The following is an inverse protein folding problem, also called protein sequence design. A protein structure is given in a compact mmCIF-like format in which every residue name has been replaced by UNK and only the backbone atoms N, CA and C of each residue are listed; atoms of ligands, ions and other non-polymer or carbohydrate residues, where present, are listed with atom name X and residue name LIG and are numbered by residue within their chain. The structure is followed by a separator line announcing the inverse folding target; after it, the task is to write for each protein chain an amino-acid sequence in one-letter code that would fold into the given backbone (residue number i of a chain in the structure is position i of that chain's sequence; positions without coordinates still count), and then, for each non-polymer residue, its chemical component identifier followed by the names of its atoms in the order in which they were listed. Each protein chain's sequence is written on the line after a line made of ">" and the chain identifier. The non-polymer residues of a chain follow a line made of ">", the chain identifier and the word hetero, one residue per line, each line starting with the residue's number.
data_IF_432385927633
#
_entry.id   IF_432385927633
#
_cell.length_a   1.000
_cell.length_b   1.000
_cell.length_c   1.000
_cell.angle_alpha   90.00
_cell.angle_beta   90.00
_cell.angle_gamma   90.00
#
_symmetry.space_group_name_H-M   'P 1'
#
loop_
_entity.id
_entity.type
_entity.pdbx_description
1 polymer ?
#
# COMPACT_ATOMS: atom_id res chain seq x y z
N UNK A 1 -13.32 -0.71 -37.72
CA UNK A 1 -13.31 -1.47 -36.93
C UNK A 1 -11.53 -1.09 -36.21
N UNK A 2 -11.56 -0.49 -35.29
CA UNK A 2 -9.97 -0.39 -34.86
C UNK A 2 -9.93 -1.14 -33.97
N UNK A 3 -9.39 -2.38 -34.22
CA UNK A 3 -8.63 -3.34 -33.16
C UNK A 3 -8.21 -2.61 -32.21
N UNK A 4 -8.63 -2.93 -30.95
CA UNK A 4 -7.91 -2.61 -30.07
C UNK A 4 -6.61 -3.22 -30.02
N UNK A 5 -5.35 -2.42 -29.99
CA UNK A 5 -4.27 -3.41 -30.38
C UNK A 5 -3.40 -3.86 -28.66
N UNK A 6 -3.69 -5.12 -28.78
CA UNK A 6 -3.56 -5.54 -26.75
C UNK A 6 -2.16 -4.89 -27.01
N UNK A 7 -1.79 -4.73 -25.91
CA UNK A 7 -0.54 -4.29 -25.41
C UNK A 7 0.35 -5.61 -25.92
N UNK A 8 1.50 -5.18 -26.38
CA UNK A 8 2.35 -6.49 -27.23
C UNK A 8 2.72 -7.17 -26.22
N UNK A 9 3.35 -6.72 -25.14
CA UNK A 9 3.64 -7.53 -23.98
C UNK A 9 2.87 -8.48 -23.50
N UNK A 10 1.47 -8.77 -23.40
CA UNK A 10 0.61 -8.99 -23.04
C UNK A 10 0.02 -9.97 -24.18
N UNK A 11 0.60 -10.35 -25.02
CA UNK A 11 0.53 -11.21 -26.43
C UNK A 11 1.78 -12.03 -26.06
N UNK A 12 2.98 -11.79 -25.58
CA UNK A 12 4.21 -12.96 -25.35
C UNK A 12 3.98 -14.25 -24.81
N UNK A 13 4.40 -15.18 -25.21
CA UNK A 13 4.46 -16.45 -24.10
C UNK A 13 5.08 -16.20 -22.62
N UNK A 14 3.96 -17.15 -21.66
CA UNK A 14 4.53 -16.85 -20.53
C UNK A 14 5.11 -16.63 -20.07
N UNK A 15 6.21 -17.78 -20.03
CA UNK A 15 7.63 -17.80 -20.18
C UNK A 15 8.62 -16.85 -20.30
N UNK A 16 8.07 -16.17 -21.50
CA UNK A 16 8.50 -14.76 -21.63
C UNK A 16 8.47 -13.28 -20.73
N UNK A 17 7.34 -13.85 -20.73
CA UNK A 17 6.54 -12.28 -19.90
C UNK A 17 7.21 -12.80 -18.33
N UNK A 18 7.27 -13.72 -18.20
CA UNK A 18 7.80 -14.02 -16.58
C UNK A 18 9.40 -13.52 -16.67
N UNK A 19 10.08 -14.07 -17.41
CA UNK A 19 11.45 -13.58 -17.45
C UNK A 19 11.83 -12.19 -17.48
N UNK A 20 10.78 -11.54 -18.33
CA UNK A 20 10.89 -9.63 -18.16
C UNK A 20 10.57 -9.14 -16.94
N UNK A 21 9.70 -9.85 -16.20
CA UNK A 21 8.37 -9.41 -15.04
C UNK A 21 9.68 -9.10 -13.86
N UNK A 22 10.69 -10.19 -14.18
CA UNK A 22 11.84 -10.96 -13.33
C UNK A 22 13.00 -9.70 -13.60
N UNK A 23 13.02 -9.27 -14.36
CA UNK A 23 13.92 -8.17 -14.73
C UNK A 23 13.05 -6.92 -14.59
N UNK A 24 11.64 -6.69 -14.09
CA UNK A 24 11.23 -5.57 -13.96
C UNK A 24 11.19 -4.90 -11.77
N UNK A 25 11.76 -3.29 -11.84
CA UNK A 25 11.78 -3.33 -10.52
C UNK A 25 10.58 -3.30 -9.83
N UNK A 26 9.94 -3.44 -8.46
CA UNK A 26 8.65 -3.71 -7.56
C UNK A 26 7.78 -2.70 -8.06
N UNK A 27 8.56 -1.71 -8.26
CA UNK A 27 7.58 -0.56 -8.87
C UNK A 27 7.01 -0.39 -10.26
N UNK A 28 7.83 -0.75 -11.14
CA UNK A 28 7.39 -1.11 -12.78
C UNK A 28 6.12 -1.96 -12.26
N UNK A 29 6.63 -3.41 -11.43
CA UNK A 29 5.49 -4.04 -11.34
C UNK A 29 4.33 -3.76 -10.75
N UNK A 30 4.30 -3.06 -9.74
CA UNK A 30 3.34 -2.45 -9.49
C UNK A 30 2.86 -1.64 -10.28
N UNK A 31 3.00 -0.43 -11.06
CA UNK A 31 2.61 0.20 -11.86
C UNK A 31 1.93 -0.04 -13.35
N UNK A 32 2.79 -1.56 -13.45
CA UNK A 32 1.74 -2.06 -14.72
C UNK A 32 0.79 -2.94 -14.20
N UNK A 33 0.57 -3.06 -12.75
CA UNK A 33 -0.26 -3.78 -12.31
C UNK A 33 -1.48 -3.17 -11.75
N UNK A 34 -1.46 -2.05 -12.00
CA UNK A 34 -2.36 -0.97 -12.09
C UNK A 34 -3.24 -0.51 -13.42
N UNK A 35 -2.34 -0.78 -14.35
CA UNK A 35 -3.17 -0.02 -15.84
C UNK A 35 -4.06 -1.24 -16.62
N UNK A 36 -4.65 -2.42 -15.66
CA UNK A 36 -5.73 -3.03 -16.25
C UNK A 36 -5.84 -4.52 -15.32
N UNK A 37 -7.12 -5.12 -15.27
CA UNK A 37 -7.72 -6.14 -14.76
C UNK A 37 -6.78 -7.32 -15.47
N UNK A 38 -6.74 -7.09 -16.53
CA UNK A 38 -5.75 -8.19 -17.60
C UNK A 38 -4.00 -8.26 -16.85
N UNK A 39 -3.22 -7.00 -16.47
CA UNK A 39 -1.49 -6.82 -16.34
C UNK A 39 -1.86 -7.26 -14.88
N UNK A 40 -3.05 -6.71 -14.05
CA UNK A 40 -3.13 -7.08 -12.60
C UNK A 40 -3.35 -8.76 -12.19
N UNK A 41 -3.79 -9.45 -13.06
CA UNK A 41 -3.81 -11.35 -13.48
C UNK A 41 -2.57 -11.40 -13.34
N UNK A 42 -2.08 -10.83 -14.50
CA UNK A 42 -0.78 -11.53 -14.94
C UNK A 42 0.63 -10.92 -13.95
N UNK A 43 0.78 -10.00 -12.85
CA UNK A 43 1.11 -10.19 -12.28
C UNK A 43 0.86 -10.83 -11.23
N UNK A 44 -0.46 -11.01 -10.56
CA UNK A 44 -0.72 -12.25 -9.41
C UNK A 44 -0.50 -13.78 -9.85
N UNK A 45 -0.13 -13.68 -11.48
CA UNK A 45 0.44 -15.26 -11.12
C UNK A 45 1.75 -15.64 -11.75
N UNK A 46 2.52 -14.55 -10.91
CA UNK A 46 3.89 -14.57 -11.09
C UNK A 46 4.62 -14.70 -10.47
N UNK A 47 5.36 -15.15 -9.50
CA UNK A 47 6.09 -14.79 -8.24
C UNK A 47 7.33 -13.60 -8.08
N UNK A 48 7.12 -12.94 -7.33
CA UNK A 48 7.93 -12.15 -7.36
C UNK A 48 9.73 -12.00 -6.07
N UNK A 49 10.35 -12.83 -6.97
CA UNK A 49 11.11 -13.44 -5.68
C UNK A 49 12.12 -12.14 -5.21
N UNK A 50 12.64 -12.33 -3.52
CA UNK A 50 12.76 -11.17 -3.21
C UNK A 50 12.29 -10.16 -2.37
N UNK A 51 11.28 -9.70 -3.04
CA UNK A 51 10.06 -9.16 -1.52
C UNK A 51 9.86 -10.19 -0.73
N UNK A 52 9.90 -8.92 0.30
CA UNK A 52 9.52 -9.89 1.92
C UNK A 52 7.88 -9.25 2.92
N UNK A 53 7.93 -8.09 2.38
CA UNK A 53 6.38 -7.74 3.35
C UNK A 53 6.15 -5.99 2.65
N UNK A 54 5.40 -5.85 2.55
CA UNK A 54 3.83 -4.92 2.68
C UNK A 54 3.76 -4.61 4.33
N UNK A 55 4.22 -2.78 3.59
CA UNK A 55 4.48 -1.99 5.15
C UNK A 55 3.99 -0.79 5.11
N UNK A 56 2.55 -0.74 6.28
CA UNK A 56 1.85 0.56 6.19
C UNK A 56 2.51 1.19 7.64
N UNK A 57 2.58 2.53 7.10
CA UNK A 57 2.93 3.43 8.64
C UNK A 57 1.88 4.29 8.58
N UNK A 58 0.51 4.83 9.67
CA UNK A 58 -0.36 5.45 9.79
C UNK A 58 -0.04 6.61 11.09
N UNK A 59 0.06 7.15 10.99
CA UNK A 59 0.70 8.56 11.95
C UNK A 59 -0.30 9.51 11.33
N UNK A 60 0.24 10.81 12.29
CA UNK A 60 -0.31 12.24 12.24
C UNK A 60 -0.18 13.00 11.18
N UNK A 61 1.57 12.54 10.82
CA UNK A 61 2.64 13.45 9.49
C UNK A 61 2.37 12.17 8.57
N UNK A 62 2.05 11.27 8.64
CA UNK A 62 2.62 10.21 7.48
C UNK A 62 1.85 9.22 7.60
N UNK A 63 1.15 8.98 6.03
CA UNK A 63 0.48 7.66 5.55
C UNK A 63 1.45 7.13 4.40
N UNK A 64 1.87 6.43 4.74
CA UNK A 64 2.49 5.65 3.54
C UNK A 64 2.45 4.04 3.56
N UNK A 65 2.51 3.44 2.40
CA UNK A 65 2.45 2.00 1.93
C UNK A 65 3.97 2.09 1.40
N UNK A 66 4.59 0.74 1.52
CA UNK A 66 6.15 0.78 1.34
C UNK A 66 5.97 -0.75 1.15
N UNK A 67 6.85 -1.40 -0.32
CA UNK A 67 7.27 -2.35 -0.47
C UNK A 67 8.85 -2.92 -0.79
N UNK A 68 8.91 -4.21 0.71
CA UNK A 68 10.18 -3.91 0.93
C UNK A 68 10.49 -5.32 0.60
N UNK A 69 12.18 -5.12 0.63
CA UNK A 69 13.35 -6.60 0.70
C UNK A 69 14.38 -6.19 1.62
N UNK A 70 13.70 -7.04 2.57
CA UNK A 70 14.60 -6.63 4.02
C UNK A 70 14.45 -5.98 4.19
N UNK A 71 15.08 -4.99 4.53
CA UNK A 71 15.50 -3.86 5.19
C UNK A 71 15.30 -2.61 3.76
N UNK A 72 15.51 -3.04 2.85
CA UNK A 72 15.51 -1.82 1.60
C UNK A 72 14.09 -1.58 1.02
N UNK A 73 13.24 -0.60 1.25
CA UNK A 73 12.32 -0.06 0.42
C UNK A 73 12.43 0.04 -0.97
N UNK A 74 11.95 -0.92 -1.77
CA UNK A 74 11.92 -1.49 -3.05
C UNK A 74 10.89 -0.21 -4.09
N UNK A 75 9.55 0.48 -3.22
CA UNK A 75 8.59 1.50 -3.81
C UNK A 75 7.85 1.85 -2.59
N UNK A 76 8.26 3.15 -2.11
CA UNK A 76 6.89 3.55 -1.37
C UNK A 76 6.34 4.74 -2.21
N UNK A 77 4.59 4.81 -1.32
CA UNK A 77 3.59 5.30 -1.69
C UNK A 77 3.01 6.26 -0.55
N UNK A 78 3.31 7.50 -0.84
CA UNK A 78 2.72 8.35 0.32
C UNK A 78 1.21 8.75 0.16
N UNK A 79 0.40 9.13 1.18
CA UNK A 79 -0.81 9.64 1.08
C UNK A 79 -0.80 10.80 1.63
N UNK A 80 -1.12 12.13 1.01
CA UNK A 80 -1.41 13.19 1.50
C UNK A 80 -2.71 13.83 1.92
N UNK A 81 -3.14 14.60 2.32
CA UNK A 81 -4.72 15.18 2.40
C UNK A 81 -4.82 16.75 1.88
N UNK A 82 -3.49 17.29 1.31
CA UNK A 82 -3.33 18.29 0.66
C UNK A 82 -3.42 18.04 -0.88
N UNK A 83 -4.15 18.98 -1.57
CA UNK A 83 -4.56 18.65 -3.39
C UNK A 83 -3.05 18.69 -3.82
N UNK A 84 -2.26 18.43 -4.82
CA UNK A 84 -1.42 18.52 -5.83
C UNK A 84 -1.51 20.03 -6.25
N UNK A 85 -0.62 20.60 -5.53
CA UNK A 85 -0.26 22.22 -6.28
C UNK A 85 0.20 22.14 -8.24
N UNK A 86 0.82 20.83 -8.39
CA UNK A 86 0.79 20.78 -9.68
C UNK A 86 -0.29 19.98 -10.74
N UNK A 87 -0.28 20.27 -12.13
CA UNK A 87 -0.97 19.65 -13.23
C UNK A 87 -0.24 18.08 -13.52
N UNK A 88 1.18 17.94 -13.50
CA UNK A 88 1.96 16.72 -13.85
C UNK A 88 1.16 15.34 -12.92
N UNK A 89 0.28 14.88 -12.73
CA UNK A 89 -0.18 14.14 -12.20
C UNK A 89 -0.59 13.31 -13.16
N UNK A 90 -0.94 11.70 -13.30
CA UNK A 90 -2.17 10.44 -13.68
C UNK A 90 -2.92 10.74 -13.10
N UNK A 91 -4.35 10.47 -13.30
CA UNK A 91 -5.57 9.93 -12.78
C UNK A 91 -5.69 8.58 -12.73
N UNK A 92 -6.01 7.75 -11.83
CA UNK A 92 -6.21 6.21 -11.85
C UNK A 92 -7.31 6.05 -11.11
N UNK A 93 -7.71 4.96 -11.19
CA UNK A 93 -9.05 3.48 -10.25
C UNK A 93 -8.88 2.21 -9.93
N UNK A 94 -8.36 2.91 -8.41
CA UNK A 94 -7.77 1.38 -7.60
C UNK A 94 -9.03 0.88 -6.78
N UNK A 95 -9.84 -0.06 -7.15
CA UNK A 95 -11.03 -0.78 -6.08
C UNK A 95 -11.92 0.23 -6.04
N UNK A 96 -12.53 0.75 -7.44
CA UNK A 96 -13.43 1.97 -7.84
C UNK A 96 -12.56 3.24 -6.72
N UNK A 97 -12.18 3.46 -5.97
CA UNK A 97 -11.07 4.83 -5.78
C UNK A 97 -10.64 5.61 -6.82
N UNK A 98 -11.14 6.66 -7.33
CA UNK A 98 -10.48 7.21 -7.99
C UNK A 98 -9.27 8.08 -7.03
N UNK A 99 -8.17 7.90 -7.79
CA UNK A 99 -6.54 8.53 -7.40
C UNK A 99 -5.89 9.52 -8.08
N UNK A 100 -5.05 10.61 -7.81
CA UNK A 100 -4.56 11.04 -8.54
C UNK A 100 -3.13 10.99 -7.91
N UNK A 101 -2.39 10.18 -8.61
CA UNK A 101 -0.92 9.54 -8.74
C UNK A 101 0.24 10.49 -8.52
N UNK A 102 0.99 11.46 -8.22
CA UNK A 102 2.22 12.31 -8.57
C UNK A 102 3.85 11.50 -8.25
N UNK A 103 4.75 11.16 -9.52
CA UNK A 103 5.36 10.66 -9.09
C UNK A 103 6.76 11.49 -8.73
N UNK A 104 7.33 11.33 -7.97
CA UNK A 104 8.24 12.29 -7.31
C UNK A 104 9.77 11.20 -7.26
N UNK A 105 9.61 10.45 -7.77
CA UNK A 105 10.89 9.47 -8.47
C UNK A 105 11.10 8.36 -8.78
N UNK A 106 11.80 7.54 -8.85
CA UNK A 106 11.77 6.31 -9.32
C UNK A 106 11.27 4.74 -8.61
N UNK A 107 11.23 5.00 -7.03
CA UNK A 107 10.39 4.27 -6.02
C UNK A 107 9.25 5.37 -5.35
N UNK A 108 9.27 6.22 -5.92
CA UNK A 108 8.71 7.28 -4.78
C UNK A 108 6.96 7.79 -5.65
N UNK A 109 6.19 7.33 -4.94
CA UNK A 109 5.18 8.05 -5.24
C UNK A 109 4.02 8.81 -4.16
N UNK A 110 3.04 9.87 -4.94
CA UNK A 110 2.28 10.71 -3.55
C UNK A 110 0.76 10.43 -4.08
N UNK A 111 -0.12 10.44 -3.26
CA UNK A 111 -0.92 10.30 -4.00
C UNK A 111 -2.01 10.97 -3.30
N UNK A 112 -2.78 12.31 -3.34
CA UNK A 112 -4.12 13.37 -3.22
C UNK A 112 -5.10 12.55 -2.65
N UNK A 113 -5.30 12.61 -1.27
CA UNK A 113 -6.84 12.26 -0.41
C UNK A 113 -7.26 13.14 0.18
N UNK A 114 -7.83 14.31 -0.06
CA UNK A 114 -7.78 15.09 1.26
C UNK A 114 -9.20 14.74 1.67
N UNK A 115 -10.26 14.03 1.74
CA UNK A 115 -11.47 14.20 2.14
C UNK A 115 -11.42 12.44 3.08
N UNK A 116 -10.99 11.48 2.01
CA UNK A 116 -11.11 10.16 2.38
C UNK A 116 -9.73 9.33 2.24
N UNK A 117 -8.71 9.93 3.18
CA UNK A 117 -7.80 9.14 2.80
C UNK A 117 -7.50 7.54 3.32
N UNK A 118 -8.45 7.08 3.94
CA UNK A 118 -8.03 5.31 4.82
C UNK A 118 -8.96 4.76 3.10
N UNK A 119 -9.47 5.59 2.41
CA UNK A 119 -10.23 4.47 1.48
C UNK A 119 -8.97 4.23 -0.05
N UNK A 120 -7.98 5.45 -0.24
CA UNK A 120 -7.02 5.52 -1.36
C UNK A 120 -5.98 4.68 -0.40
N UNK A 121 -5.36 4.63 0.84
CA UNK A 121 -4.72 3.63 1.57
C UNK A 121 -5.07 2.28 1.49
N UNK A 122 -6.45 2.09 1.74
CA UNK A 122 -6.95 0.77 1.76
C UNK A 122 -7.22 -0.28 0.54
N UNK A 123 -7.65 1.28 -0.87
CA UNK A 123 -7.59 0.46 -2.20
C UNK A 123 -5.71 0.01 -2.62
N UNK A 124 -4.87 0.65 -2.23
CA UNK A 124 -3.89 0.22 -2.62
C UNK A 124 -3.30 -1.43 -1.99
N UNK A 125 -3.48 -1.01 -0.60
CA UNK A 125 -2.72 -2.15 0.03
C UNK A 125 -3.35 -3.31 -0.14
N UNK A 126 -5.18 -3.23 -0.20
CA UNK A 126 -5.41 -4.98 -1.11
C UNK A 126 -4.89 -4.73 -2.57
N UNK A 127 -5.03 -3.77 -3.28
CA UNK A 127 -4.22 -4.30 -4.47
C UNK A 127 -2.52 -4.78 -4.39
N UNK A 128 -1.88 -4.20 -3.70
CA UNK A 128 -0.64 -4.73 -3.29
C UNK A 128 -0.71 -6.34 -2.80
N UNK A 129 -1.61 -6.29 -1.76
CA UNK A 129 -1.52 -7.76 -1.19
C UNK A 129 -1.99 -8.84 -2.02
N UNK A 130 -3.10 -8.36 -3.41
CA UNK A 130 -3.72 -9.47 -4.13
C UNK A 130 -2.40 -9.60 -5.21
N UNK A 131 -1.54 -8.42 -5.54
CA UNK A 131 -0.57 -8.78 -6.53
C UNK A 131 0.67 -9.88 -5.95
N UNK A 132 0.79 -9.20 -4.76
CA UNK A 132 2.51 -9.71 -4.25
C UNK A 132 2.47 -11.12 -3.33
N UNK A 133 1.29 -10.96 -2.50
CA UNK A 133 0.59 -12.02 -1.60
C UNK A 133 1.91 -12.10 -0.10
N UNK A 134 2.14 -10.43 0.01
CA UNK A 134 2.98 -10.57 1.04
C UNK A 134 2.29 -10.53 2.61
N UNK A 135 3.28 -10.85 3.41
CA UNK A 135 2.79 -10.81 4.75
C UNK A 135 3.08 -8.98 5.00
N UNK A 136 1.56 -8.68 5.84
CA UNK A 136 1.57 -6.83 6.12
C UNK A 136 1.72 -6.78 7.22
N UNK A 137 2.83 -5.40 7.62
CA UNK A 137 3.43 -5.10 8.66
C UNK A 137 2.68 -3.54 8.58
N UNK A 138 1.95 -3.65 9.88
CA UNK A 138 1.19 -2.32 10.38
C UNK A 138 2.31 -1.24 11.11
N UNK A 139 2.86 -0.17 11.48
CA UNK A 139 2.97 0.79 12.10
C UNK A 139 1.87 1.87 12.26
N UNK A 140 1.39 2.08 13.35
CA UNK A 140 -0.16 2.52 13.83
C UNK A 140 0.65 3.61 14.98
N UNK A 141 0.37 4.82 15.12
CA UNK A 141 0.22 6.02 15.96
C UNK A 141 -0.92 6.89 16.35
N UNK A 142 -1.97 5.83 16.63
CA UNK A 142 -3.43 6.90 16.67
C UNK A 142 -3.40 8.47 17.16
N UNK A 143 -2.22 8.63 18.21
CA UNK A 143 -2.03 9.53 18.78
C UNK A 143 -2.41 10.80 17.50
N UNK A 144 -2.77 12.09 17.78
CA UNK A 144 -3.15 13.04 17.33
C UNK A 144 -3.55 12.81 16.03
N UNK A 145 -4.23 11.86 15.43
CA UNK A 145 -4.67 11.20 14.12
C UNK A 145 -6.46 11.40 14.65
N UNK A 146 -6.93 12.61 13.65
CA UNK A 146 -8.18 12.71 13.76
C UNK A 146 -9.08 11.24 13.62
N UNK A 147 -10.09 10.88 14.29
CA UNK A 147 -10.84 10.37 13.83
C UNK A 147 -10.04 8.15 13.60
N UNK A 148 -8.72 8.17 14.15
CA UNK A 148 -8.21 6.84 13.77
C UNK A 148 -8.88 5.78 13.49
N UNK A 149 -10.19 5.46 14.25
CA UNK A 149 -10.37 4.30 14.07
C UNK A 149 -10.78 4.12 12.31
N UNK A 150 -11.19 4.82 11.24
CA UNK A 150 -11.62 5.25 9.99
C UNK A 150 -10.58 4.24 9.59
N UNK A 151 -8.96 3.76 9.95
CA UNK A 151 -7.91 3.58 9.66
C UNK A 151 -7.69 1.70 9.92
N UNK A 152 -8.77 1.85 10.58
CA UNK A 152 -8.47 -0.37 11.23
C UNK A 152 -8.89 -1.11 10.00
N UNK A 153 -9.92 -0.55 9.52
CA UNK A 153 -10.21 -1.22 8.35
C UNK A 153 -9.35 -1.41 7.09
N UNK A 154 -8.41 -1.18 6.64
CA UNK A 154 -7.47 -1.00 6.36
C UNK A 154 -6.57 -2.54 6.65
N UNK A 155 -6.50 -2.55 7.57
CA UNK A 155 -5.70 -3.66 8.22
C UNK A 155 -6.26 -4.37 9.59
N UNK A 156 -7.25 -5.05 8.83
CA UNK A 156 -8.62 -6.15 9.96
C UNK A 156 -7.39 -8.00 10.02
N UNK A 157 -6.81 -7.99 9.44
CA UNK A 157 -5.60 -8.81 9.29
C UNK A 157 -4.28 -8.47 8.96
N UNK A 158 -3.37 -8.20 10.04
CA UNK A 158 -2.31 -8.20 9.81
C UNK A 158 -0.96 -9.26 10.13
N UNK A 159 -0.12 -9.22 10.01
CA UNK A 159 1.14 -10.36 10.28
C UNK A 159 2.24 -9.64 11.46
N UNK A 160 2.19 -8.51 11.32
CA UNK A 160 2.98 -7.85 12.48
C UNK A 160 1.88 -6.16 13.01
N UNK A 161 2.17 -5.91 14.29
CA UNK A 161 1.33 -4.60 14.37
C UNK A 161 2.36 -3.85 15.63
N UNK A 162 2.67 -2.75 15.24
CA UNK A 162 3.26 -1.77 16.15
C UNK A 162 2.29 -0.56 16.28
N UNK A 163 1.59 -0.75 18.05
CA UNK A 163 1.26 0.79 18.26
C UNK A 163 1.95 1.40 18.74
N UNK A 164 2.21 2.75 18.08
CA UNK A 164 3.21 3.19 19.60
C UNK A 164 2.36 4.80 19.96
N UNK A 165 2.41 5.61 20.83
CA UNK A 165 1.71 6.16 21.23
C UNK A 165 3.10 7.24 22.19
N UNK A 166 3.18 8.65 21.00
CA UNK A 166 3.55 9.34 21.99
C UNK A 166 3.06 9.98 23.75
N UNK A 167 1.85 9.90 24.12
CA UNK A 167 0.96 10.12 24.90
C UNK A 167 0.79 9.11 25.59
N UNK A 168 -0.37 8.90 26.70
CA UNK A 168 -0.54 7.70 26.75
C UNK A 168 -1.84 7.32 26.25
N UNK A 169 -2.15 6.11 25.48
CA UNK A 169 -2.96 5.31 24.96
C UNK A 169 -3.66 5.03 26.09
N UNK A 170 -5.18 5.39 26.27
CA UNK A 170 -6.17 5.10 27.23
C UNK A 170 -5.93 3.31 26.85
N UNK A 171 -6.54 2.65 28.03
CA UNK A 171 -6.84 0.92 27.73
C UNK A 171 -8.37 0.78 27.02
N UNK A 172 -9.08 1.68 27.24
CA UNK A 172 -10.33 1.79 25.85
C UNK A 172 -9.76 2.03 24.43
N UNK A 173 -8.78 2.89 24.17
CA UNK A 173 -8.59 2.86 22.58
C UNK A 173 -7.78 1.24 22.22
N UNK A 174 -6.89 1.35 23.47
CA UNK A 174 -5.76 -0.03 23.10
C UNK A 174 -6.82 -1.15 23.37
N UNK A 175 -7.85 -1.40 23.86
CA UNK A 175 -9.04 -2.23 23.49
C UNK A 175 -9.53 -2.60 22.26
N UNK A 176 -10.02 -1.49 21.94
CA UNK A 176 -10.95 -1.19 20.74
C UNK A 176 -9.66 -1.83 19.34
N UNK A 177 -8.16 -1.60 19.64
CA UNK A 177 -7.70 -1.88 18.47
C UNK A 177 -7.71 -3.84 18.35
N UNK A 178 -7.74 -4.07 19.59
CA UNK A 178 -7.02 -5.44 19.88
C UNK A 178 -8.37 -5.95 19.22
N UNK A 179 -9.92 -5.56 19.70
CA UNK A 179 -11.01 -6.25 19.31
C UNK A 179 -11.38 -5.89 17.74
N UNK A 180 -10.59 -5.12 16.98
CA UNK A 180 -11.08 -4.92 15.62
C UNK A 180 -9.45 -5.40 14.89
N UNK A 181 -8.30 -6.21 15.23
CA UNK A 181 -7.33 -6.42 14.45
C UNK A 181 -6.56 -7.73 14.85
N UNK A 182 -6.58 -8.30 13.64
CA UNK A 182 -6.07 -9.48 14.12
C UNK A 182 -4.71 -9.94 13.64
N UNK A 183 -4.08 -10.16 14.76
CA UNK A 183 -2.46 -10.02 14.60
C UNK A 183 -1.86 -11.84 14.72
N UNK A 184 -1.27 -11.91 12.80
CA UNK A 184 -0.69 -13.40 13.04
C UNK A 184 0.50 -14.16 13.66
N UNK A 185 1.26 -13.47 14.05
CA UNK A 185 2.22 -13.29 14.55
C UNK A 185 3.15 -12.48 15.43
N UNK A 186 3.16 -10.92 15.55
CA UNK A 186 4.23 -10.17 16.68
C UNK A 186 2.96 -8.77 16.76
N UNK A 187 2.48 -8.62 18.40
CA UNK A 187 2.22 -7.25 18.23
C UNK A 187 3.07 -6.50 19.14
N UNK A 188 3.07 -5.17 19.30
CA UNK A 188 3.73 -4.27 20.13
C UNK A 188 2.95 -3.27 20.47
N UNK A 189 3.05 -3.35 21.80
CA UNK A 189 2.74 -1.88 22.28
C UNK A 189 3.10 -0.95 23.42
N UNK A 190 3.89 0.53 22.51
CA UNK A 190 4.69 1.06 23.33
C UNK A 190 3.85 2.37 23.70
N UNK A 191 3.93 2.03 25.05
CA UNK A 191 3.09 2.92 26.10
C UNK A 191 4.18 4.16 26.10
N UNK A 192 4.29 5.28 26.64
CA UNK A 192 4.79 6.68 27.13
C UNK A 192 5.00 6.49 28.64
N UNK A 193 6.14 5.78 29.07
CA UNK A 193 6.04 5.79 30.04
C UNK A 193 6.22 7.03 31.62
N UNK A 194 5.66 8.13 30.57
CA UNK A 194 5.41 9.80 31.69
C UNK A 194 4.17 9.87 32.53
#
# INVERSE_FOLDING_TARGET
>A
MVESSSFPFLKLPFLAIQNVVHCMSCTEITELSLCSRRSKRLMQSIRHPGLTRIEITIDRLRMYIALLKGLEICSIWSVTKELFSTTDYREDVIDKVSIRILRLGNSNFQIDAPTQPEKAIKALVDHMKDVFKLPLTVMFEPFGLENYRRFLPIFPVCYRLYVYSSDKISEEELQFIKDNVVVEWQAEFYKSKK
#
